data_IF_964002020846
#
_entry.id   IF_964002020846
#
_cell.length_a   1.000
_cell.length_b   1.000
_cell.length_c   1.000
_cell.angle_alpha   90.00
_cell.angle_beta   90.00
_cell.angle_gamma   90.00
#
_symmetry.space_group_name_H-M   'P 1'
#
loop_
_entity.id
_entity.type
_entity.pdbx_description
1 polymer ?
#
# COMPACT_ATOMS: atom_id res chain seq x y z
N UNK A 1 -10.93 -16.89 -6.86
CA UNK A 1 -9.43 -17.48 -6.65
C UNK A 1 -8.74 -18.65 -6.43
N UNK A 2 -7.99 -18.99 -6.60
CA UNK A 2 -7.17 -20.73 -6.32
C UNK A 2 -6.12 -20.63 -5.11
N UNK A 3 -7.21 -20.56 -3.90
CA UNK A 3 -6.28 -20.14 -2.39
C UNK A 3 -5.07 -21.09 -1.72
N UNK A 4 -5.08 -22.61 -2.94
CA UNK A 4 -3.96 -23.02 -2.58
C UNK A 4 -2.39 -22.59 -3.10
N UNK A 5 -2.64 -21.68 -3.85
CA UNK A 5 -1.62 -20.90 -4.40
C UNK A 5 -0.66 -19.78 -3.15
N UNK A 6 -1.95 -19.14 -2.58
CA UNK A 6 -1.53 -18.50 -1.51
C UNK A 6 -1.13 -19.02 -0.40
N UNK A 7 -1.40 -20.10 0.45
CA UNK A 7 -0.97 -20.90 1.00
C UNK A 7 0.30 -21.64 0.78
N UNK A 8 0.84 -22.30 -0.41
CA UNK A 8 1.70 -23.53 -0.96
C UNK A 8 2.50 -22.84 -1.41
N UNK A 9 2.74 -21.82 -1.78
CA UNK A 9 3.75 -21.22 -2.75
C UNK A 9 5.38 -21.05 -1.69
N UNK A 10 6.33 -21.28 -1.77
CA UNK A 10 7.40 -20.68 -1.25
C UNK A 10 8.05 -19.61 -1.81
N UNK A 11 6.97 -18.73 -2.19
CA UNK A 11 7.21 -17.33 -2.71
C UNK A 11 6.30 -16.18 -2.22
N UNK A 12 6.30 -14.58 -2.48
CA UNK A 12 5.82 -14.03 -2.15
C UNK A 12 4.41 -13.84 -3.69
N UNK A 13 3.52 -14.11 -3.03
CA UNK A 13 2.78 -13.92 -4.08
C UNK A 13 1.72 -12.71 -3.75
N UNK A 14 1.63 -12.04 -5.51
CA UNK A 14 0.43 -10.52 -5.85
C UNK A 14 -0.34 -10.95 -5.76
N UNK A 15 -1.80 -10.72 -5.69
CA UNK A 15 -2.85 -10.43 -5.87
C UNK A 15 -3.24 -8.80 -6.74
N UNK A 16 -3.29 -9.28 -8.20
CA UNK A 16 -4.18 -7.68 -9.26
C UNK A 16 -5.17 -7.86 -9.27
N UNK A 17 -5.71 -6.50 -9.26
CA UNK A 17 -6.87 -6.53 -9.06
C UNK A 17 -7.39 -5.18 -9.99
N UNK A 18 -8.01 -5.34 -10.87
CA UNK A 18 -8.13 -4.47 -11.98
C UNK A 18 -9.71 -3.80 -11.90
N UNK A 19 -9.48 -2.77 -11.48
CA UNK A 19 -10.68 -1.74 -11.43
C UNK A 19 -11.61 -1.26 -12.36
N UNK A 20 -11.31 -1.49 -13.44
CA UNK A 20 -11.76 -0.91 -14.88
C UNK A 20 -12.05 -0.01 -14.92
N UNK A 21 -11.39 1.10 -13.98
CA UNK A 21 -11.70 2.42 -13.75
C UNK A 21 -11.14 3.42 -15.42
N UNK A 22 -10.19 2.71 -16.30
CA UNK A 22 -9.45 2.98 -17.32
C UNK A 22 -10.94 3.44 -18.48
N UNK A 23 -12.22 3.62 -18.22
CA UNK A 23 -12.87 3.59 -19.42
C UNK A 23 -13.11 5.11 -19.50
N UNK A 24 -12.35 6.35 -19.16
CA UNK A 24 -12.21 7.60 -19.68
C UNK A 24 -11.02 7.74 -20.26
N UNK A 25 -11.30 7.79 -22.04
CA UNK A 25 -10.17 8.23 -22.87
C UNK A 25 -8.82 8.09 -22.88
N UNK A 26 -8.15 7.28 -23.34
CA UNK A 26 -6.93 7.17 -23.65
C UNK A 26 -6.71 7.58 -24.91
N UNK A 27 -6.88 9.13 -24.47
CA UNK A 27 -6.62 9.91 -26.29
C UNK A 27 -5.28 9.50 -26.43
N UNK A 28 -5.17 9.20 -27.65
CA UNK A 28 -4.31 8.38 -28.35
C UNK A 28 -2.93 9.52 -28.97
N UNK A 29 -3.07 10.68 -27.95
CA UNK A 29 -2.43 12.02 -28.26
C UNK A 29 -1.95 12.25 -27.04
N UNK A 30 -0.66 11.72 -26.38
CA UNK A 30 0.42 12.94 -25.67
C UNK A 30 1.32 12.29 -24.70
N UNK A 31 2.79 12.51 -25.43
CA UNK A 31 3.87 12.76 -24.51
C UNK A 31 3.68 12.33 -22.67
N UNK A 32 4.75 10.97 -22.95
CA UNK A 32 5.09 10.69 -21.56
C UNK A 32 4.10 10.97 -20.32
N UNK A 33 3.21 10.14 -20.33
CA UNK A 33 2.50 10.41 -18.76
C UNK A 33 3.10 9.56 -17.84
N UNK A 34 3.52 10.46 -16.26
CA UNK A 34 4.51 9.29 -15.55
C UNK A 34 3.33 9.08 -14.59
N UNK A 35 4.06 7.12 -14.77
CA UNK A 35 2.98 6.22 -14.35
C UNK A 35 2.68 6.40 -12.81
N UNK A 36 1.58 6.90 -11.65
CA UNK A 36 2.00 6.85 -10.05
C UNK A 36 1.55 6.22 -9.59
N UNK A 37 2.63 5.86 -8.87
CA UNK A 37 2.35 4.27 -7.94
C UNK A 37 2.74 4.51 -6.37
N UNK A 38 1.62 4.01 -5.71
CA UNK A 38 1.19 3.91 -4.13
C UNK A 38 1.71 3.10 -3.24
N UNK A 39 2.54 2.81 -2.61
CA UNK A 39 3.04 1.75 -1.91
C UNK A 39 2.18 2.51 0.09
N UNK A 40 1.55 1.54 0.47
CA UNK A 40 0.97 1.52 1.53
C UNK A 40 1.49 0.35 2.54
N UNK A 41 1.70 1.37 3.81
CA UNK A 41 3.19 0.78 4.67
C UNK A 41 2.21 0.93 5.95
N UNK A 42 1.53 -0.41 6.42
CA UNK A 42 1.23 -0.41 8.11
C UNK A 42 2.38 -0.78 8.78
N UNK A 43 3.31 -1.57 8.46
CA UNK A 43 4.58 -2.42 9.15
C UNK A 43 4.45 -3.92 9.04
N UNK A 44 5.20 -4.48 9.26
CA UNK A 44 5.13 -6.30 9.02
C UNK A 44 6.58 -6.84 7.73
N UNK A 45 6.10 -7.86 7.40
CA UNK A 45 6.66 -8.91 6.63
C UNK A 45 6.73 -8.17 5.06
N UNK A 46 4.75 -8.48 4.81
CA UNK A 46 4.40 -8.47 3.75
C UNK A 46 4.44 -6.95 2.82
N UNK A 47 4.36 -5.56 3.90
CA UNK A 47 4.73 -4.59 3.53
C UNK A 47 5.70 -3.98 3.14
N UNK A 48 6.91 -4.74 3.96
CA UNK A 48 8.60 -4.73 3.11
C UNK A 48 8.66 -5.01 1.91
N UNK A 49 8.31 -6.39 1.91
CA UNK A 49 8.18 -6.94 0.73
C UNK A 49 7.51 -5.72 -0.33
N UNK A 50 6.72 -5.54 -0.14
CA UNK A 50 5.63 -4.46 -0.94
C UNK A 50 6.38 -3.19 -1.49
N UNK A 51 6.97 -2.69 -0.64
CA UNK A 51 7.98 -1.45 -0.31
C UNK A 51 9.26 -1.90 -1.07
N UNK A 52 9.88 -3.16 -1.27
CA UNK A 52 10.61 -3.30 -1.96
C UNK A 52 10.00 -3.81 -3.78
N UNK A 53 9.68 -4.20 -4.05
CA UNK A 53 8.87 -4.12 -5.31
C UNK A 53 8.68 -2.99 -5.45
N UNK A 54 7.86 -1.67 -5.25
CA UNK A 54 7.55 -0.47 -5.16
C UNK A 54 8.98 0.24 -5.72
N UNK A 55 9.69 0.11 -5.16
CA UNK A 55 11.08 0.29 -4.85
C UNK A 55 12.40 0.16 -6.39
N UNK A 56 11.43 -1.32 -6.51
CA UNK A 56 11.83 -1.56 -7.86
C UNK A 56 11.19 -0.89 -8.84
N UNK A 57 9.65 -0.90 -9.13
CA UNK A 57 9.18 -0.07 -10.01
C UNK A 57 9.78 1.56 -10.00
N UNK A 58 10.20 1.93 -9.64
CA UNK A 58 10.63 3.18 -9.35
C UNK A 58 11.89 3.47 -9.97
N UNK A 59 12.48 2.45 -10.38
CA UNK A 59 13.66 2.10 -11.24
C UNK A 59 13.60 3.02 -12.86
N UNK A 60 12.55 2.42 -13.12
CA UNK A 60 11.93 2.81 -14.37
C UNK A 60 11.86 4.34 -14.39
N UNK A 61 12.33 5.36 -15.40
CA UNK A 61 12.09 6.99 -15.28
C UNK A 61 10.92 6.84 -15.56
N UNK A 62 9.67 6.57 -15.69
CA UNK A 62 8.31 7.33 -15.86
C UNK A 62 7.41 6.67 -14.27
N UNK A 63 8.31 6.31 -14.14
CA UNK A 63 7.29 5.69 -12.68
C UNK A 63 7.98 6.81 -11.21
N UNK A 64 6.58 7.07 -10.58
CA UNK A 64 6.58 7.93 -9.29
C UNK A 64 5.96 7.31 -8.45
N UNK A 65 6.92 6.31 -7.44
CA UNK A 65 6.55 6.08 -6.35
C UNK A 65 6.07 7.21 -5.09
N UNK A 66 4.77 6.85 -4.13
CA UNK A 66 4.71 7.32 -3.10
C UNK A 66 4.67 6.51 -2.71
N UNK A 67 5.67 5.92 -0.77
CA UNK A 67 5.23 5.15 0.30
C UNK A 67 4.34 6.29 0.95
N UNK A 68 3.77 5.85 1.93
CA UNK A 68 2.58 6.49 2.61
C UNK A 68 2.17 5.31 3.99
N UNK A 69 3.57 5.53 4.86
CA UNK A 69 3.64 5.02 6.57
C UNK A 69 1.99 5.39 7.10
N UNK A 70 1.08 4.35 7.73
CA UNK A 70 0.71 4.75 8.80
C UNK A 70 0.74 4.63 10.29
N UNK A 71 1.18 5.32 10.83
CA UNK A 71 0.88 5.18 12.30
C UNK A 71 0.05 5.09 12.95
N UNK A 72 0.03 4.62 14.31
CA UNK A 72 -0.64 4.63 15.01
C UNK A 72 -0.85 5.31 16.61
N UNK A 73 -1.59 6.65 16.76
CA UNK A 73 -1.47 7.69 17.50
C UNK A 73 -1.19 7.10 18.68
N UNK A 74 -0.61 7.40 19.57
CA UNK A 74 -0.23 7.10 21.15
C UNK A 74 -0.18 5.99 21.75
N UNK A 75 0.86 5.06 20.54
CA UNK A 75 1.25 3.64 20.68
C UNK A 75 2.67 3.64 20.43
N UNK A 76 3.30 3.23 21.94
CA UNK A 76 4.58 3.10 22.25
C UNK A 76 5.04 2.15 22.13
N UNK A 77 5.09 1.08 21.15
CA UNK A 77 5.95 -0.08 21.00
C UNK A 77 6.79 0.19 20.28
N UNK A 78 8.00 0.65 21.68
CA UNK A 78 9.56 1.16 20.74
C UNK A 78 10.44 -0.46 19.92
N UNK A 79 9.72 -1.37 19.99
CA UNK A 79 10.75 -2.93 19.30
C UNK A 79 10.16 -2.85 18.19
N UNK A 80 8.97 -3.26 18.01
CA UNK A 80 8.38 -3.64 16.63
C UNK A 80 8.57 -2.19 15.57
N UNK A 81 8.45 -0.55 16.00
CA UNK A 81 8.35 0.35 15.47
C UNK A 81 10.44 0.24 15.03
N UNK A 82 10.70 -0.30 15.69
CA UNK A 82 12.50 -0.49 15.40
C UNK A 82 12.73 -1.07 14.10
N UNK A 83 12.51 -1.66 13.73
CA UNK A 83 12.59 -3.23 12.72
C UNK A 83 11.50 -2.25 11.46
N UNK A 84 11.00 -2.12 11.61
CA UNK A 84 9.96 -0.71 10.63
C UNK A 84 10.65 -0.05 10.36
N UNK A 85 10.96 0.59 11.47
CA UNK A 85 11.69 1.93 11.02
C UNK A 85 12.94 2.24 10.38
N UNK A 86 13.78 0.77 10.97
CA UNK A 86 15.44 -0.02 9.93
C UNK A 86 14.95 0.30 8.32
N UNK A 87 14.03 -0.47 8.07
CA UNK A 87 13.13 -0.92 6.80
C UNK A 87 13.24 0.75 6.31
N UNK A 88 12.34 1.30 7.13
CA UNK A 88 11.78 2.51 5.67
C UNK A 88 12.78 3.51 5.85
N UNK A 89 13.33 4.01 7.02
CA UNK A 89 14.88 4.50 7.15
C UNK A 89 15.69 4.38 6.28
N UNK A 90 16.57 3.17 6.31
CA UNK A 90 17.47 2.09 4.86
C UNK A 90 16.69 2.97 3.87
N UNK A 91 15.36 2.64 3.36
CA UNK A 91 14.78 3.33 1.92
C UNK A 91 15.01 4.88 1.97
N UNK A 92 14.51 5.56 3.15
CA UNK A 92 15.01 6.75 2.70
C UNK A 92 16.12 7.43 2.48
N UNK A 93 17.04 6.75 3.24
CA UNK A 93 18.13 6.86 3.17
C UNK A 93 18.75 6.67 1.64
N UNK A 94 18.29 5.18 0.99
CA UNK A 94 18.74 4.64 -0.73
C UNK A 94 18.65 5.55 -1.78
N UNK A 95 17.23 6.48 -1.30
CA UNK A 95 16.49 7.45 -2.41
C UNK A 95 16.55 8.75 -1.96
N UNK A 96 16.99 9.49 -0.98
CA UNK A 96 16.74 10.86 -0.23
C UNK A 96 17.09 11.96 -1.45
N UNK A 97 18.17 11.34 -2.80
CA UNK A 97 18.13 12.49 -3.68
C UNK A 97 17.63 11.90 -4.78
N UNK A 98 16.18 10.96 -4.87
CA UNK A 98 15.47 10.63 -6.05
C UNK A 98 13.75 11.15 -5.95
N UNK A 99 14.04 12.38 -6.93
CA UNK A 99 12.74 13.37 -6.68
C UNK A 99 11.63 12.30 -7.20
N UNK A 100 11.82 11.60 -7.64
CA UNK A 100 10.33 10.54 -8.39
C UNK A 100 9.57 9.78 -7.13
N UNK A 101 10.62 9.46 -5.59
CA UNK A 101 9.93 8.83 -4.74
C UNK A 101 9.98 9.49 -3.85
N UNK A 102 8.74 9.72 -3.54
CA UNK A 102 7.99 10.55 -1.82
C UNK A 102 7.57 9.54 -1.11
N UNK A 103 7.56 9.84 0.09
CA UNK A 103 7.30 9.70 1.41
C UNK A 103 6.56 10.33 2.49
N UNK A 104 5.86 9.54 3.17
CA UNK A 104 4.24 10.53 3.90
C UNK A 104 4.14 9.56 4.77
N UNK A 105 3.76 9.90 5.91
CA UNK A 105 3.47 9.26 7.26
C UNK A 105 2.15 10.19 7.28
N UNK A 106 1.24 9.34 7.96
CA UNK A 106 -0.29 9.28 8.31
C UNK A 106 0.15 8.91 10.00
N UNK A 107 -0.54 9.99 10.84
CA UNK A 107 -0.92 8.93 12.23
C UNK A 107 -2.25 9.35 12.95
N UNK A 108 -2.78 8.14 12.68
CA UNK A 108 -3.87 7.79 13.02
C UNK A 108 -4.49 6.84 14.40
N UNK A 109 -6.25 7.52 14.70
CA UNK A 109 -6.50 6.85 15.92
C UNK A 109 -7.08 5.86 15.69
N UNK A 110 -7.66 4.93 14.56
CA UNK A 110 -7.82 3.72 14.41
C UNK A 110 -7.80 3.69 12.68
N UNK A 111 -8.71 2.38 12.43
CA UNK A 111 -9.64 2.13 11.32
C UNK A 111 -9.86 3.08 10.33
N UNK A 112 -10.58 4.03 10.74
CA UNK A 112 -11.80 4.91 10.41
C UNK A 112 -10.78 6.38 9.71
N UNK A 113 -9.34 6.71 10.55
CA UNK A 113 -8.52 7.25 10.18
C UNK A 113 -7.92 6.32 8.80
N UNK A 114 -7.49 5.57 8.65
CA UNK A 114 -7.44 4.54 7.80
C UNK A 114 -8.24 4.75 6.14
N UNK A 115 -9.53 4.59 6.68
CA UNK A 115 -10.21 4.23 5.46
C UNK A 115 -10.32 5.58 4.80
N UNK A 116 -10.49 6.49 5.91
CA UNK A 116 -10.38 8.16 5.18
C UNK A 116 -9.26 8.15 3.95
N UNK A 117 -7.82 8.44 4.55
CA UNK A 117 -6.81 8.13 3.94
C UNK A 117 -6.82 7.72 2.42
N UNK A 118 -7.52 6.41 2.60
CA UNK A 118 -7.12 5.70 1.49
C UNK A 118 -8.53 5.74 0.48
N UNK A 119 -9.37 6.41 1.13
CA UNK A 119 -10.76 7.17 -0.15
C UNK A 119 -9.98 8.26 -0.46
N UNK A 120 -8.96 9.55 0.39
CA UNK A 120 -8.33 10.36 -0.75
C UNK A 120 -7.97 9.77 -1.90
N UNK A 121 -7.09 8.76 -1.73
CA UNK A 121 -6.29 8.85 -2.44
C UNK A 121 -7.03 8.01 -3.80
N UNK A 122 -7.97 7.44 -3.58
CA UNK A 122 -8.80 6.47 -4.48
C UNK A 122 -8.63 6.54 -6.06
N UNK A 123 -8.38 7.86 -6.34
CA UNK A 123 -8.73 8.69 -7.95
C UNK A 123 -7.07 9.13 -8.51
N UNK A 124 -5.74 9.19 -7.57
CA UNK A 124 -4.54 9.94 -7.92
C UNK A 124 -3.79 9.08 -7.95
N UNK A 125 -3.58 7.90 -7.84
CA UNK A 125 -2.76 6.70 -8.15
C UNK A 125 -3.23 5.94 -9.84
N UNK A 126 -2.40 5.25 -9.78
CA UNK A 126 -2.68 4.61 -11.79
C UNK A 126 -2.57 3.23 -10.72
N UNK A 127 -1.73 2.87 -9.61
CA UNK A 127 -1.59 1.03 -8.95
C UNK A 127 -1.64 1.74 -7.61
N UNK A 128 -2.12 1.05 -6.67
CA UNK A 128 -2.10 1.37 -4.93
C UNK A 128 -1.16 -0.42 -5.09
N UNK A 129 0.16 -0.83 -3.95
CA UNK A 129 0.35 -1.92 -3.27
C UNK A 129 0.19 -1.95 -1.79
N UNK A 130 -0.40 -2.69 -1.19
CA UNK A 130 -0.30 -2.88 0.07
C UNK A 130 0.13 -4.35 1.09
N UNK A 131 0.80 -4.91 1.74
CA UNK A 131 0.88 -6.00 2.17
C UNK A 131 -0.58 -6.99 2.15
N UNK A 132 -0.64 -8.15 2.18
CA UNK A 132 -1.56 -8.91 2.63
C UNK A 132 -1.59 -9.21 4.21
N UNK A 133 -0.76 -9.53 5.02
CA UNK A 133 -0.98 -9.84 6.41
C UNK A 133 0.04 -9.06 7.56
N UNK A 134 -1.54 -7.99 8.13
CA UNK A 134 -1.36 -7.10 9.35
C UNK A 134 -1.79 -7.76 10.70
N UNK A 135 -0.89 -6.78 11.45
CA UNK A 135 -1.10 -7.28 13.41
C UNK A 135 -2.81 -7.15 13.19
N UNK A 136 -2.85 -8.24 13.57
CA UNK A 136 -4.74 -8.50 14.01
C UNK A 136 -5.69 -7.36 15.15
N UNK A 137 -4.22 -6.99 15.97
CA UNK A 137 -4.50 -6.51 16.81
C UNK A 137 -4.34 -5.04 16.75
N UNK A 138 -3.76 -4.33 15.95
CA UNK A 138 -3.03 -3.25 15.46
C UNK A 138 -4.71 -2.28 15.33
N UNK A 139 -4.93 -1.14 16.41
CA UNK A 139 -6.22 -0.72 16.26
C UNK A 139 -6.25 0.51 14.92
N UNK A 140 -5.66 0.81 13.91
CA UNK A 140 -5.42 0.98 12.90
C UNK A 140 -6.24 -0.38 11.73
N UNK A 141 -6.53 -0.95 12.17
CA UNK A 141 -7.53 -1.77 11.60
C UNK A 141 -8.76 -2.50 12.24
N UNK A 142 -8.83 -1.82 13.48
CA UNK A 142 -10.41 -1.71 14.16
C UNK A 142 -11.43 -1.14 13.49
N UNK A 143 -12.44 -1.89 13.52
CA UNK A 143 -13.53 -1.92 12.90
C UNK A 143 -13.78 -2.28 10.85
N UNK A 144 -12.46 -2.37 10.86
CA UNK A 144 -12.56 -2.61 9.40
C UNK A 144 -12.55 -4.20 9.06
N UNK A 145 -11.95 -5.26 10.13
CA UNK A 145 -12.55 -6.35 9.45
C UNK A 145 -14.04 -6.77 9.72
N UNK A 146 -14.49 -6.17 10.15
CA UNK A 146 -16.36 -6.66 10.33
C UNK A 146 -16.88 -6.47 8.47
N UNK A 147 -16.10 -5.96 7.65
CA UNK A 147 -16.60 -6.03 6.55
C UNK A 147 -15.53 -6.09 5.22
N UNK A 148 -15.24 -7.37 6.14
CA UNK A 148 -13.65 -8.16 5.17
C UNK A 148 -14.82 -9.43 4.13
N UNK A 149 -15.37 -8.42 2.88
CA UNK A 149 -15.61 -9.52 2.41
C UNK A 149 -15.08 -10.73 1.60
N UNK A 150 -13.83 -10.68 1.34
CA UNK A 150 -12.55 -11.12 0.52
C UNK A 150 -11.28 -10.96 1.41
N UNK A 151 -11.32 -12.38 2.19
CA UNK A 151 -10.12 -12.84 3.43
C UNK A 151 -8.89 -12.53 2.72
N UNK A 152 -8.64 -13.33 1.50
CA UNK A 152 -8.02 -13.56 0.45
C UNK A 152 -7.06 -12.29 0.01
N UNK A 153 -7.37 -11.28 0.52
CA UNK A 153 -6.76 -10.03 -0.09
C UNK A 153 -6.19 -9.33 1.18
N UNK A 154 -6.38 -9.42 2.28
CA UNK A 154 -6.48 -9.11 3.38
C UNK A 154 -7.43 -7.66 4.12
N UNK A 155 -7.23 -7.07 4.99
CA UNK A 155 -8.51 -6.22 5.35
C UNK A 155 -8.23 -5.28 4.33
N UNK A 156 -7.02 -4.12 4.16
CA UNK A 156 -7.00 -3.24 3.34
C UNK A 156 -7.05 -3.96 1.96
N UNK A 157 -6.24 -4.69 1.53
CA UNK A 157 -6.35 -5.61 0.03
C UNK A 157 -8.10 -4.94 -0.43
N UNK A 158 -9.13 -5.83 0.76
CA UNK A 158 -10.58 -5.95 0.38
C UNK A 158 -11.69 -4.62 0.41
N UNK A 159 -10.84 -3.55 0.94
CA UNK A 159 -11.18 -2.24 0.92
C UNK A 159 -10.24 -1.42 -0.28
N UNK A 160 -9.09 -1.82 -0.88
CA UNK A 160 -8.83 -1.60 -2.13
C UNK A 160 -9.71 -2.19 -3.05
N UNK A 161 -10.69 -2.98 -2.86
CA UNK A 161 -11.14 -3.70 -3.84
C UNK A 161 -12.78 -2.94 -3.79
N UNK A 162 -13.29 -2.79 -3.15
CA UNK A 162 -14.83 -2.62 -2.59
C UNK A 162 -14.83 -1.09 -3.86
N UNK A 163 -15.97 -1.56 -4.31
CA UNK A 163 -16.33 -0.42 -5.38
C UNK A 163 -17.12 1.20 -4.70
N UNK A 164 -16.72 1.06 -3.12
CA UNK A 164 -17.35 2.34 -2.58
C UNK A 164 -16.05 3.31 -2.37
N UNK A 165 -15.07 2.40 -2.93
CA UNK A 165 -13.54 3.33 -3.21
C UNK A 165 -13.54 4.49 -4.22
N UNK A 166 -14.13 5.65 -4.46
CA UNK A 166 -14.44 6.33 -5.46
C UNK A 166 -13.87 7.78 -5.02
#
# INVERSE_FOLDING_TARGET
>A
MNCNILEKAPCSVGIFIDRKVLHGSVSVLKSQTLYLVAVLYMGGNDDGETLAYGARMAEHPQVNLTVIRFLQFGCDSARERKLDNDVTDEFKRKNAHNNRIKYREEVLRDGEGVAAVIRELGNIFNLMMVGRHHKADSRLLSGLNEWNECPELGIVGDMLASPDLK
#
